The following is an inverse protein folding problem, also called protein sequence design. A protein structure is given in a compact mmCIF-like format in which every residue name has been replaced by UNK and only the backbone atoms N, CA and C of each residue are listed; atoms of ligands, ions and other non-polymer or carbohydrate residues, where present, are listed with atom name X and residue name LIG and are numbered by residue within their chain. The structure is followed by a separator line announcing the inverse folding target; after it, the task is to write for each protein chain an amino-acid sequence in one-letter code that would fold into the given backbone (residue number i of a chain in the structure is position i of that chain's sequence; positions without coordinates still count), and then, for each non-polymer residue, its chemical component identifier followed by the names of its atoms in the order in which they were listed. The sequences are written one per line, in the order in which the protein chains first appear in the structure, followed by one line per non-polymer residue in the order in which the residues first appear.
data_IF_121403809279
#
_entry.id   IF_121403809279
#
_cell.length_a   1.000
_cell.length_b   1.000
_cell.length_c   1.000
_cell.angle_alpha   90.00
_cell.angle_beta   90.00
_cell.angle_gamma   90.00
#
_symmetry.space_group_name_H-M   'P 1'
#
loop_
_entity.id
_entity.type
_entity.pdbx_description
1 polymer ?
#
# COMPACT_ATOMS: atom_id res chain seq x y z
N UNK A 1 -1.44 2.17 -10.01
CA UNK A 1 0.39 1.73 -10.01
C UNK A 1 -0.01 1.02 -8.66
N UNK A 2 0.97 -0.32 -9.05
CA UNK A 2 1.64 -1.17 -7.99
C UNK A 2 2.39 -2.47 -8.27
N UNK A 3 2.54 -3.29 -7.63
CA UNK A 3 3.91 -4.59 -7.79
C UNK A 3 3.73 -4.63 -9.62
N UNK A 4 2.61 -5.51 -9.80
CA UNK A 4 2.03 -6.15 -11.38
C UNK A 4 1.90 -4.89 -12.02
N UNK A 5 1.86 -3.25 -12.14
CA UNK A 5 1.12 -2.28 -12.90
C UNK A 5 1.98 -0.81 -12.80
N UNK A 6 2.45 -1.11 -13.70
CA UNK A 6 3.72 0.17 -13.46
C UNK A 6 2.80 1.25 -15.04
N UNK A 7 1.87 1.28 -15.13
CA UNK A 7 1.39 2.32 -16.63
C UNK A 7 1.67 3.15 -15.97
N UNK A 8 1.23 3.88 -14.77
CA UNK A 8 1.15 5.12 -14.20
C UNK A 8 2.59 6.05 -14.45
N UNK A 9 3.23 5.02 -14.03
CA UNK A 9 4.61 5.66 -14.29
C UNK A 9 5.23 5.99 -15.74
N UNK A 10 4.98 5.07 -16.62
CA UNK A 10 5.42 4.77 -18.16
C UNK A 10 4.19 5.89 -18.58
N UNK A 11 2.98 5.93 -18.35
CA UNK A 11 2.07 7.50 -18.81
C UNK A 11 2.96 8.57 -18.71
N UNK A 12 3.45 8.61 -17.81
CA UNK A 12 3.84 10.37 -17.16
C UNK A 12 5.35 10.63 -18.29
N UNK A 13 5.93 9.56 -18.34
CA UNK A 13 7.34 9.32 -18.51
C UNK A 13 7.25 9.31 -20.52
N UNK A 14 5.93 8.69 -20.86
CA UNK A 14 5.96 8.69 -22.25
C UNK A 14 5.41 10.23 -22.71
N UNK A 15 4.30 10.67 -21.73
CA UNK A 15 3.95 11.97 -22.20
C UNK A 15 4.91 12.76 -22.43
N UNK A 16 5.96 13.37 -21.29
CA UNK A 16 7.01 13.38 -21.36
C UNK A 16 8.13 13.70 -22.34
N UNK A 17 7.94 12.56 -23.05
CA UNK A 17 9.15 12.11 -24.07
C UNK A 17 8.30 12.24 -25.76
N UNK A 18 6.78 12.53 -25.68
CA UNK A 18 6.32 13.12 -26.78
C UNK A 18 6.53 14.52 -26.82
N UNK A 19 6.60 14.91 -26.02
CA UNK A 19 6.78 16.43 -25.63
C UNK A 19 5.81 17.33 -26.33
N UNK A 20 4.52 17.12 -26.04
CA UNK A 20 3.34 17.50 -27.55
C UNK A 20 2.91 16.58 -28.69
N UNK A 21 3.65 15.80 -28.94
CA UNK A 21 3.68 14.76 -30.19
C UNK A 21 2.96 13.73 -29.93
N UNK A 22 2.23 13.48 -30.84
CA UNK A 22 1.53 11.93 -31.05
C UNK A 22 2.87 10.93 -31.72
N UNK A 23 2.76 9.84 -31.09
CA UNK A 23 3.21 8.39 -31.94
C UNK A 23 2.05 7.24 -32.14
N UNK A 24 2.37 7.05 -32.92
CA UNK A 24 1.26 5.49 -33.32
C UNK A 24 -0.11 6.34 -32.88
N UNK A 25 -0.43 7.25 -33.02
CA UNK A 25 -1.94 7.75 -32.55
C UNK A 25 -1.90 7.95 -31.11
N UNK A 26 -1.30 7.81 -30.30
CA UNK A 26 -1.14 8.12 -28.72
C UNK A 26 -0.79 9.41 -28.38
N UNK A 27 -1.25 10.33 -27.42
CA UNK A 27 -0.57 11.59 -27.05
C UNK A 27 -0.18 11.96 -25.58
N UNK A 28 0.39 13.13 -25.34
CA UNK A 28 -0.09 12.81 -23.70
C UNK A 28 -1.46 13.11 -23.17
N UNK A 29 -2.28 13.66 -24.30
CA UNK A 29 -4.02 13.47 -23.61
C UNK A 29 -4.84 12.59 -23.39
N UNK A 30 -4.13 11.26 -24.25
CA UNK A 30 -4.66 10.01 -23.98
C UNK A 30 -4.55 9.04 -22.64
N UNK A 31 -2.89 9.10 -22.35
CA UNK A 31 -2.49 8.92 -21.14
C UNK A 31 -3.09 9.81 -20.23
N UNK A 32 -3.15 10.44 -19.92
CA UNK A 32 -3.70 11.22 -18.68
C UNK A 32 -5.35 10.81 -18.59
N UNK A 33 -5.78 10.55 -19.80
CA UNK A 33 -7.47 9.82 -19.58
C UNK A 33 -7.23 8.77 -18.86
N UNK A 34 -6.19 7.85 -19.36
CA UNK A 34 -6.28 6.57 -18.68
C UNK A 34 -5.66 7.00 -16.91
N UNK A 35 -4.86 7.61 -16.65
CA UNK A 35 -4.08 8.08 -15.35
C UNK A 35 -5.52 8.22 -14.58
N UNK A 36 -6.21 9.14 -15.15
CA UNK A 36 -8.06 10.00 -14.22
C UNK A 36 -8.64 8.72 -13.98
N UNK A 37 -8.74 7.84 -15.15
CA UNK A 37 -9.70 6.50 -14.98
C UNK A 37 -9.35 5.92 -13.77
N UNK A 38 -8.21 5.29 -14.18
CA UNK A 38 -7.16 4.50 -12.56
C UNK A 38 -7.67 5.45 -11.57
N UNK A 39 -7.85 6.69 -11.25
CA UNK A 39 -8.07 7.36 -9.68
C UNK A 39 -9.44 7.24 -9.59
N UNK A 40 -10.41 7.28 -10.84
CA UNK A 40 -12.08 7.70 -10.56
C UNK A 40 -12.60 5.91 -10.16
N UNK A 41 -11.76 4.92 -10.55
CA UNK A 41 -11.94 3.64 -10.21
C UNK A 41 -11.79 3.58 -8.67
N UNK A 42 -10.63 4.24 -8.36
CA UNK A 42 -10.02 4.34 -6.66
C UNK A 42 -11.21 4.93 -6.11
N UNK A 43 -11.70 6.12 -6.64
CA UNK A 43 -12.18 7.09 -5.86
C UNK A 43 -13.95 6.45 -5.88
N UNK A 44 -14.41 6.14 -6.77
CA UNK A 44 -15.73 5.43 -6.73
C UNK A 44 -16.00 4.04 -5.47
N UNK A 45 -14.51 3.09 -5.50
CA UNK A 45 -14.31 2.24 -4.41
C UNK A 45 -14.58 2.71 -3.43
N UNK A 46 -13.76 3.66 -3.02
CA UNK A 46 -13.95 4.46 -1.58
C UNK A 46 -14.93 4.86 -1.00
N UNK A 47 -15.78 5.23 -2.36
CA UNK A 47 -16.85 5.77 -1.94
C UNK A 47 -18.08 4.89 -1.44
N UNK A 48 -17.57 3.75 -1.73
CA UNK A 48 -18.84 2.33 -1.00
C UNK A 48 -18.15 1.14 0.07
N UNK A 49 -16.45 1.62 0.49
CA UNK A 49 -15.92 1.54 1.47
C UNK A 49 -16.12 2.22 2.91
N UNK A 50 -16.59 1.81 3.96
CA UNK A 50 -16.53 2.24 5.43
C UNK A 50 -15.40 3.11 5.90
N UNK A 51 -14.55 2.92 5.13
CA UNK A 51 -13.23 3.71 6.01
C UNK A 51 -12.05 4.13 4.80
N UNK A 52 -13.17 4.52 3.38
CA UNK A 52 -12.50 5.15 2.46
C UNK A 52 -11.40 4.66 1.69
N UNK A 53 -11.16 3.39 1.38
CA UNK A 53 -10.52 2.44 1.05
C UNK A 53 -10.28 2.84 -0.94
N UNK A 54 -9.71 3.42 -1.09
CA UNK A 54 -9.40 2.92 -2.66
C UNK A 54 -8.74 1.79 -3.32
N UNK A 55 -7.80 0.91 -2.44
CA UNK A 55 -7.74 -0.40 -3.17
C UNK A 55 -8.70 -1.64 -2.29
N UNK A 56 -8.77 -2.48 -3.50
CA UNK A 56 -9.20 -3.45 -2.46
C UNK A 56 -8.31 -4.11 -1.90
N UNK A 57 -9.07 -4.68 -0.66
CA UNK A 57 -8.45 -5.43 0.42
C UNK A 57 -8.36 -6.87 0.88
N UNK A 58 -9.57 -7.35 0.04
CA UNK A 58 -9.84 -9.23 -0.14
C UNK A 58 -8.93 -9.88 -1.29
N UNK A 59 -7.98 -9.02 -1.67
CA UNK A 59 -6.79 -9.69 -2.67
C UNK A 59 -5.56 -9.44 -1.71
N UNK A 60 -4.76 -10.08 -2.53
CA UNK A 60 -3.30 -9.67 -2.08
C UNK A 60 -2.78 -7.96 -2.77
N UNK A 61 -1.73 -7.30 -1.78
CA UNK A 61 -1.11 -6.61 -2.03
C UNK A 61 -1.71 -5.08 -1.80
N UNK A 62 -2.79 -5.08 -0.90
CA UNK A 62 -3.65 -4.25 -0.47
C UNK A 62 -2.91 -3.08 0.06
N UNK A 63 -1.57 -3.19 0.65
CA UNK A 63 -1.42 -1.27 0.96
C UNK A 63 -0.49 -0.95 -0.27
N UNK A 64 0.35 -1.61 -1.18
CA UNK A 64 0.99 -0.95 -2.36
C UNK A 64 0.29 -0.61 -3.08
N UNK A 65 -0.82 -1.12 -3.17
CA UNK A 65 -1.88 -0.83 -4.31
C UNK A 65 -2.43 0.55 -3.46
N UNK A 66 -2.76 0.63 -2.43
CA UNK A 66 -2.72 1.79 -1.50
C UNK A 66 -2.07 3.39 -2.04
N UNK A 67 -0.88 2.93 -1.16
CA UNK A 67 0.21 3.82 -2.07
C UNK A 67 0.22 3.85 -3.65
N UNK A 68 -0.07 3.13 -4.34
CA UNK A 68 0.09 3.52 -5.61
C UNK A 68 -1.14 4.42 -6.28
N UNK A 69 -2.38 4.42 -5.02
CA UNK A 69 -3.24 5.19 -5.72
C UNK A 69 -2.95 6.62 -4.97
N UNK A 70 -2.60 7.13 -4.07
CA UNK A 70 -1.30 7.82 -3.33
C UNK A 70 -0.48 8.62 -4.65
N UNK A 71 0.47 7.75 -5.38
CA UNK A 71 1.53 7.75 -6.26
C UNK A 71 1.26 8.28 -7.80
N UNK A 72 -0.09 7.81 -7.84
CA UNK A 72 -0.76 7.68 -9.63
C UNK A 72 -1.36 9.19 -9.24
N UNK A 73 -2.26 9.76 -8.25
CA UNK A 73 -2.84 10.79 -7.83
C UNK A 73 -1.60 12.36 -8.43
N UNK A 74 -0.61 12.24 -7.22
CA UNK A 74 0.44 12.98 -7.49
C UNK A 74 1.01 12.97 -9.02
N UNK A 75 1.20 11.97 -9.62
CA UNK A 75 1.86 11.62 -10.60
C UNK A 75 0.44 12.70 -11.90
N UNK A 76 -0.35 12.17 -11.74
CA UNK A 76 -1.78 13.30 -12.29
C UNK A 76 -1.55 14.49 -12.31
N UNK A 77 -1.33 15.07 -11.07
CA UNK A 77 -1.76 16.56 -10.89
C UNK A 77 -0.39 16.87 -11.21
N UNK A 78 0.82 16.50 -11.25
CA UNK A 78 2.46 16.76 -12.10
C UNK A 78 1.97 16.83 -13.48
N UNK A 79 1.69 16.00 -14.04
CA UNK A 79 1.26 15.79 -15.53
C UNK A 79 0.46 16.72 -16.18
N UNK A 80 -1.20 17.35 -14.86
CA UNK A 80 -2.32 17.89 -15.83
C UNK A 80 -2.19 19.12 -15.44
N UNK A 81 -1.45 19.60 -14.17
CA UNK A 81 -1.98 20.81 -13.46
C UNK A 81 -3.14 20.45 -12.20
N UNK A 82 -3.82 19.41 -12.23
CA UNK A 82 -5.08 19.26 -12.05
C UNK A 82 -5.20 18.30 -10.42
N UNK A 83 -5.36 18.98 -9.25
CA UNK A 83 -5.19 18.35 -8.46
C UNK A 83 -6.30 17.87 -7.65
N UNK A 84 -7.56 18.15 -8.03
CA UNK A 84 -8.50 17.16 -7.52
C UNK A 84 -8.16 16.08 -6.98
N UNK A 85 -7.58 15.38 -6.72
CA UNK A 85 -7.39 14.05 -6.39
C UNK A 85 -6.62 14.02 -5.02
N UNK A 86 -5.90 15.22 -4.84
CA UNK A 86 -5.16 15.51 -3.25
C UNK A 86 -5.60 15.19 -2.58
N UNK A 87 -6.77 15.25 -1.80
CA UNK A 87 -7.68 14.76 -1.08
C UNK A 87 -7.80 13.31 -0.36
N UNK A 88 -8.17 12.55 -1.92
CA UNK A 88 -8.25 11.78 -2.28
C UNK A 88 -7.00 10.79 -1.95
N UNK A 89 -5.88 11.64 -2.12
CA UNK A 89 -4.46 10.75 -2.30
C UNK A 89 -4.19 10.69 -0.43
N UNK A 90 -4.59 12.24 0.25
CA UNK A 90 -3.88 12.16 1.75
C UNK A 90 -4.94 11.18 2.59
N UNK A 91 -6.56 11.10 2.09
CA UNK A 91 -7.23 9.95 2.56
C UNK A 91 -6.57 7.72 2.39
N UNK A 92 -6.28 8.21 1.22
CA UNK A 92 -5.48 6.78 0.80
C UNK A 92 -4.04 6.17 1.55
N UNK A 93 -3.33 7.89 2.18
CA UNK A 93 -2.14 7.37 2.77
C UNK A 93 -2.81 7.26 4.24
N UNK A 94 -3.38 8.10 4.55
CA UNK A 94 -4.27 7.64 6.00
C UNK A 94 -4.37 6.41 6.04
N UNK A 95 -4.77 5.69 4.99
CA UNK A 95 -5.57 4.54 5.60
C UNK A 95 -4.25 3.60 5.52
N UNK A 96 -3.37 3.74 4.83
CA UNK A 96 -2.54 2.75 5.06
C UNK A 96 -1.49 3.11 6.09
N UNK A 97 -1.31 3.90 7.07
CA UNK A 97 -0.82 4.89 7.72
C UNK A 97 -1.95 4.28 9.11
N UNK A 98 -3.12 3.51 9.04
CA UNK A 98 -3.42 3.41 10.66
C UNK A 98 -5.02 3.49 10.20
N UNK A 99 -5.49 4.49 9.31
CA UNK A 99 -6.48 5.16 9.37
C UNK A 99 -7.31 3.80 8.67
N UNK A 100 -7.37 2.72 9.22
CA UNK A 100 -7.97 1.62 8.33
C UNK A 100 -8.85 0.63 9.67
N UNK A 101 -9.64 0.21 9.07
CA UNK A 101 -10.49 -1.26 9.64
C UNK A 101 -9.80 -1.85 11.18
N UNK A 102 -8.48 -1.94 11.25
CA UNK A 102 -7.56 -2.57 11.92
C UNK A 102 -6.48 -1.72 13.18
N UNK A 103 -6.58 -0.58 12.71
CA UNK A 103 -5.73 0.89 13.13
C UNK A 103 -4.44 0.48 13.18
N UNK A 104 -3.80 -0.25 12.58
CA UNK A 104 -2.59 -0.63 11.87
C UNK A 104 -1.90 0.22 11.30
N UNK A 105 -0.96 0.69 11.27
CA UNK A 105 -0.26 1.40 9.99
C UNK A 105 0.78 0.06 9.45
N UNK A 106 0.44 0.15 8.23
CA UNK A 106 1.10 -1.21 7.58
C UNK A 106 2.88 -0.88 6.99
N UNK A 107 3.18 0.31 7.63
CA UNK A 107 4.49 0.53 7.42
C UNK A 107 5.06 0.24 8.99
N UNK A 108 5.92 -0.81 9.00
CA UNK A 108 6.94 -1.18 10.03
C UNK A 108 7.81 0.07 10.74
N UNK A 109 6.98 0.15 12.06
CA UNK A 109 8.08 1.37 13.04
C UNK A 109 7.52 2.69 12.93
N UNK A 110 6.12 2.69 11.98
CA UNK A 110 5.70 3.92 11.54
C UNK A 110 4.25 4.07 12.64
N UNK A 111 4.19 5.32 13.04
CA UNK A 111 3.12 5.09 14.58
C UNK A 111 3.22 3.96 15.47
N UNK A 112 1.95 4.10 16.20
CA UNK A 112 2.30 3.11 17.71
C UNK A 112 1.82 1.66 17.09
N UNK A 113 0.86 1.39 16.33
CA UNK A 113 0.42 -0.16 16.54
C UNK A 113 0.85 -0.26 14.51
N UNK A 114 1.95 -0.91 14.09
CA UNK A 114 2.68 -1.77 13.06
C UNK A 114 3.00 -3.28 13.23
N UNK A 115 3.24 -3.89 12.47
CA UNK A 115 3.65 -5.05 11.73
C UNK A 115 5.07 -5.50 12.92
N UNK A 116 4.46 -7.01 13.99
CA UNK A 116 5.43 -7.13 14.74
C UNK A 116 6.21 -8.15 14.72
N UNK A 117 5.26 -8.81 13.10
CA UNK A 117 5.66 -10.60 13.15
C UNK A 117 6.03 -10.62 11.61
N UNK A 118 6.60 -9.61 11.16
CA UNK A 118 7.09 -9.75 9.54
C UNK A 118 7.48 -11.36 9.16
N UNK A 119 6.79 -11.76 7.68
CA UNK A 119 7.25 -12.69 7.45
C UNK A 119 8.78 -12.83 6.71
N UNK A 120 9.49 -12.45 7.13
CA UNK A 120 10.89 -12.12 6.69
C UNK A 120 11.83 -13.04 7.14
N UNK A 121 12.75 -14.14 6.71
CA UNK A 121 13.51 -14.71 7.09
C UNK A 121 14.75 -14.22 7.85
N UNK A 122 15.43 -13.08 7.40
CA UNK A 122 16.43 -12.26 8.24
C UNK A 122 16.12 -11.56 9.46
N UNK A 123 14.86 -11.00 9.18
CA UNK A 123 13.99 -10.31 10.76
C UNK A 123 13.65 -11.99 11.19
N UNK A 124 12.88 -12.70 10.97
CA UNK A 124 13.16 -13.80 11.85
C UNK A 124 14.62 -14.22 12.09
N UNK A 125 15.68 -14.63 11.65
CA UNK A 125 16.78 -14.93 12.12
C UNK A 125 17.66 -14.19 13.32
N UNK A 126 17.27 -12.72 13.10
CA UNK A 126 17.92 -11.73 13.96
C UNK A 126 17.05 -11.50 15.46
N UNK A 127 15.89 -12.28 15.76
CA UNK A 127 14.92 -12.86 16.82
C UNK A 127 14.57 -11.00 16.76
N UNK A 128 14.44 -10.48 16.15
CA UNK A 128 13.05 -9.29 15.58
C UNK A 128 11.96 -9.21 16.44
N UNK A 129 11.28 -11.01 16.62
CA UNK A 129 10.29 -10.86 16.90
C UNK A 129 10.01 -11.33 18.28
N UNK A 130 10.88 -10.40 19.12
CA UNK A 130 11.06 -11.00 20.87
C UNK A 130 10.53 -9.43 21.24
N UNK A 131 9.55 -8.90 20.35
CA UNK A 131 9.54 -7.42 20.50
C UNK A 131 10.39 -6.27 21.24
N UNK A 132 11.62 -6.41 20.71
CA UNK A 132 12.04 -5.47 21.30
C UNK A 132 12.86 -4.44 20.10
N UNK A 133 11.01 -3.83 19.26
CA UNK A 133 11.79 -2.95 18.43
C UNK A 133 11.36 -3.82 17.08
N UNK A 134 11.16 -2.44 16.37
CA UNK A 134 10.77 -2.53 14.94
C UNK A 134 11.99 -3.22 14.15
N UNK A 135 12.31 -3.76 13.53
CA UNK A 135 13.19 -4.91 12.63
C UNK A 135 12.52 -4.35 10.90
N UNK A 136 13.61 -3.76 10.36
CA UNK A 136 13.15 -3.41 9.35
C UNK A 136 11.83 -2.38 8.82
N UNK A 137 12.45 -1.82 9.76
CA UNK A 137 11.51 0.08 9.84
C UNK A 137 11.25 0.92 9.00
N UNK A 138 10.65 0.94 8.07
CA UNK A 138 10.17 1.71 6.82
C UNK A 138 9.60 0.87 5.84
N UNK A 139 9.63 -0.60 6.26
CA UNK A 139 9.60 -2.05 5.32
C UNK A 139 7.84 -2.00 5.20
N UNK A 140 7.24 -2.25 4.23
CA UNK A 140 5.55 -2.26 3.92
C UNK A 140 5.04 -3.31 3.57
N UNK A 141 4.24 -3.75 4.52
CA UNK A 141 3.61 -5.24 4.20
C UNK A 141 2.17 -5.11 3.19
N UNK A 142 2.06 -6.51 2.62
CA UNK A 142 1.27 -6.11 1.70
C UNK A 142 -0.21 -6.24 2.25
N UNK A 143 -0.18 -6.29 3.68
CA UNK A 143 -2.02 -5.71 4.53
C UNK A 143 -2.95 -6.51 4.55
N UNK A 144 -4.26 -6.36 4.60
CA UNK A 144 -4.98 -7.21 4.81
C UNK A 144 -5.29 -8.14 3.84
N UNK A 145 -6.04 -9.59 3.63
CA UNK A 145 -6.43 -9.67 2.90
C UNK A 145 -7.33 -10.79 2.61
N UNK A 146 -8.25 -11.42 2.31
CA UNK A 146 -9.59 -12.07 2.51
C UNK A 146 -9.60 -13.48 3.81
N UNK A 147 -10.68 -13.59 4.65
CA UNK A 147 -10.32 -13.76 5.38
C UNK A 147 -10.33 -16.27 5.09
N UNK A 148 -10.53 -16.06 4.09
CA UNK A 148 -10.34 -18.10 3.37
C UNK A 148 -8.75 -17.89 2.95
N UNK A 149 -7.76 -16.71 2.76
CA UNK A 149 -6.47 -16.71 2.71
C UNK A 149 -6.46 -17.01 3.88
N UNK A 150 -6.98 -16.56 5.05
CA UNK A 150 -5.71 -16.74 5.90
C UNK A 150 -5.97 -17.99 6.88
N UNK A 151 -6.90 -19.20 6.24
CA UNK A 151 -7.38 -20.34 7.12
C UNK A 151 -6.21 -21.28 7.36
N UNK A 152 -4.76 -21.60 7.05
CA UNK A 152 -3.95 -21.86 7.27
C UNK A 152 -2.67 -21.03 7.22
N UNK A 153 -2.19 -20.83 8.19
CA UNK A 153 -0.61 -20.00 8.33
C UNK A 153 0.11 -20.95 7.88
N UNK A 154 1.44 -20.91 6.94
CA UNK A 154 1.75 -21.64 6.65
C UNK A 154 2.97 -20.90 6.11
N UNK A 155 3.94 -20.06 6.95
CA UNK A 155 5.10 -19.78 6.65
C UNK A 155 6.14 -21.15 6.51
N UNK A 156 7.59 -20.25 6.26
CA UNK A 156 8.55 -21.01 6.31
C UNK A 156 8.50 -22.26 6.96
N UNK A 157 9.28 -23.39 7.10
CA UNK A 157 8.96 -24.27 8.31
C UNK A 157 10.25 -23.93 8.83
N UNK A 158 10.99 -23.42 8.87
CA UNK A 158 12.14 -23.03 9.56
C UNK A 158 11.93 -21.39 10.31
N UNK A 159 11.04 -20.98 10.21
CA UNK A 159 10.78 -19.43 11.35
C UNK A 159 10.13 -20.12 12.28
N UNK A 160 10.82 -19.38 13.30
CA UNK A 160 10.53 -19.17 14.27
C UNK A 160 9.50 -18.72 14.94
N UNK A 161 8.60 -19.16 15.90
CA UNK A 161 7.05 -18.61 16.36
C UNK A 161 7.26 -16.61 16.51
N UNK A 162 6.53 -16.12 16.17
CA UNK A 162 6.50 -14.84 17.12
C UNK A 162 5.84 -15.17 18.02
N UNK A 163 6.77 -14.34 19.19
CA UNK A 163 6.62 -14.04 20.70
C UNK A 163 6.75 -12.76 20.74
N UNK A 164 6.51 -11.51 20.39
CA UNK A 164 5.55 -10.16 20.47
C UNK A 164 4.69 -10.57 20.38
N UNK A 165 3.58 -9.88 21.34
CA UNK A 165 2.55 -9.55 21.18
C UNK A 165 1.91 -8.35 20.70
N UNK A 166 1.25 -8.40 19.02
CA UNK A 166 1.12 -7.47 18.64
C UNK A 166 0.56 -6.76 19.68
N UNK A 167 0.20 -4.72 20.18
CA UNK A 167 -0.72 -4.16 21.08
C UNK A 167 -1.53 -4.76 20.56
N UNK A 168 -2.12 -5.61 21.56
CA UNK A 168 -3.46 -6.56 21.25
C UNK A 168 -4.84 -5.54 20.62
N UNK A 169 -4.78 -5.19 19.51
CA UNK A 169 -6.06 -4.22 19.17
C UNK A 169 -7.42 -5.44 19.61
N UNK A 170 -8.36 -4.55 20.19
CA UNK A 170 -9.56 -5.02 20.51
C UNK A 170 -10.27 -5.02 18.16
N UNK A 171 -9.22 -4.89 17.65
CA UNK A 171 -9.38 -4.86 16.00
C UNK A 171 -8.70 -6.16 15.27
N UNK A 172 -7.70 -7.08 16.08
CA UNK A 172 -7.52 -8.32 15.67
C UNK A 172 -8.31 -9.39 14.65
N UNK A 173 -10.22 -9.10 15.01
CA UNK A 173 -10.88 -9.55 14.89
C UNK A 173 -12.05 -9.30 13.83
N UNK A 174 -11.42 -7.91 13.90
CA UNK A 174 -12.48 -6.93 12.53
C UNK A 174 -12.38 -7.72 11.25
N UNK A 175 -13.66 -8.33 10.67
CA UNK A 175 -13.51 -8.68 9.33
C UNK A 175 -14.45 -7.25 8.72
N UNK A 176 -13.63 -6.50 8.08
CA UNK A 176 -13.70 -5.93 6.96
C UNK A 176 -14.17 -6.44 5.57
N UNK A 177 -15.86 -6.60 5.45
CA UNK A 177 -16.48 -7.30 5.21
C UNK A 177 -15.72 -8.56 3.93
N UNK A 178 -15.17 -9.32 5.00
CA UNK A 178 -14.80 -10.48 4.88
C UNK A 178 -13.23 -10.97 4.58
N UNK A 179 -12.43 -9.49 4.97
CA UNK A 179 -11.35 -9.55 4.91
C UNK A 179 -10.59 -9.58 6.43
N UNK A 180 -9.56 -9.88 6.86
CA UNK A 180 -9.13 -9.92 8.14
C UNK A 180 -7.19 -9.14 7.86
N UNK A 181 -6.99 -8.95 8.45
CA UNK A 181 -5.31 -8.73 8.86
C UNK A 181 -4.69 -9.68 10.14
N UNK A 182 -3.84 -9.86 10.10
CA UNK A 182 -2.78 -11.25 10.99
C UNK A 182 -1.54 -10.91 11.15
N UNK A 183 -1.16 -10.54 12.09
CA UNK A 183 0.51 -10.29 12.22
C UNK A 183 0.88 -11.37 13.07
N UNK A 184 1.32 -12.14 12.32
CA UNK A 184 2.30 -13.70 12.52
C UNK A 184 2.60 -14.37 11.65
N UNK A 185 3.86 -14.61 11.80
CA UNK A 185 5.08 -15.24 10.47
C UNK A 185 4.76 -15.94 9.99
N UNK A 186 3.52 -16.76 10.15
CA UNK A 186 2.99 -17.90 9.16
C UNK A 186 1.97 -16.79 7.99
N UNK A 187 1.79 -15.80 8.31
CA UNK A 187 0.76 -15.01 7.74
C UNK A 187 1.62 -14.40 6.73
N UNK A 188 1.73 -14.77 5.82
CA UNK A 188 2.48 -14.20 4.66
C UNK A 188 1.55 -13.56 4.17
N UNK A 189 0.51 -13.87 3.91
CA UNK A 189 -0.85 -13.23 2.93
C UNK A 189 -0.73 -11.77 3.34
N UNK A 190 -0.79 -11.17 4.68
CA UNK A 190 -0.76 -10.07 5.25
C UNK A 190 0.44 -9.19 5.92
N UNK A 191 1.60 -10.18 6.38
CA UNK A 191 2.75 -9.36 6.58
C UNK A 191 4.30 -10.01 6.34
N UNK A 192 3.94 -10.26 5.03
CA UNK A 192 4.79 -9.98 3.91
C UNK A 192 5.72 -8.93 3.38
N UNK A 193 6.71 -8.49 3.65
CA UNK A 193 7.07 -7.10 3.21
C UNK A 193 8.18 -6.92 1.85
N UNK A 194 8.16 -6.63 0.64
CA UNK A 194 8.78 -6.27 -0.12
C UNK A 194 9.09 -5.51 -0.32
N UNK A 195 10.39 -5.44 -1.00
CA UNK A 195 11.14 -4.33 -1.74
C UNK A 195 9.80 -3.56 -2.75
N UNK A 196 9.52 -3.89 -3.77
CA UNK A 196 8.78 -3.56 -4.38
C UNK A 196 7.35 -2.77 -3.61
N UNK A 197 7.19 -3.67 -2.64
CA UNK A 197 6.09 -2.65 -2.01
C UNK A 197 6.20 -1.47 -1.06
N UNK A 198 7.62 -1.76 -0.66
CA UNK A 198 8.16 -0.24 -0.14
C UNK A 198 8.70 0.73 -0.89
N UNK A 199 9.28 0.30 -2.32
CA UNK A 199 9.70 1.26 -3.22
C UNK A 199 8.11 2.46 -3.78
N UNK A 200 7.00 1.60 -3.46
CA UNK A 200 5.83 1.89 -4.02
C UNK A 200 5.89 3.33 -2.97
N UNK A 201 5.36 2.86 -1.67
CA UNK A 201 5.29 3.95 -0.70
C UNK A 201 6.70 4.72 -0.50
N UNK A 202 7.80 4.70 -0.78
CA UNK A 202 8.59 5.58 -1.05
C UNK A 202 8.51 6.77 -1.98
N UNK A 203 7.72 6.53 -3.37
CA UNK A 203 7.79 6.80 -4.33
C UNK A 203 6.38 7.84 -3.96
N UNK A 204 5.68 7.35 -3.35
CA UNK A 204 4.02 8.26 -2.70
C UNK A 204 4.42 8.88 -1.71
N UNK A 205 5.09 9.00 -0.72
CA UNK A 205 5.87 10.05 0.06
C UNK A 205 7.16 10.97 -0.79
N UNK A 206 7.96 10.56 -1.78
CA UNK A 206 8.39 11.48 -2.20
C UNK A 206 7.80 12.64 -3.05
N UNK A 207 6.75 12.42 -3.78
CA UNK A 207 5.84 13.04 -4.64
C UNK A 207 5.37 14.06 -3.77
N UNK A 208 5.00 13.04 -2.76
CA UNK A 208 4.26 14.30 -1.71
C UNK A 208 4.69 15.57 -1.65
N UNK A 209 5.85 14.68 -0.47
CA UNK A 209 7.26 16.53 0.20
C UNK A 209 6.93 17.11 -1.13
N UNK A 210 7.55 16.82 -2.09
CA UNK A 210 8.19 17.67 -2.99
C UNK A 210 6.91 18.84 -3.65
N UNK A 211 5.52 18.47 -3.36
CA UNK A 211 4.26 19.13 -3.58
C UNK A 211 4.23 20.37 -2.39
N UNK A 212 4.76 19.98 -1.56
CA UNK A 212 4.29 21.20 0.17
C UNK A 212 5.29 22.03 -0.05
N UNK A 213 6.67 21.58 -0.76
CA UNK A 213 7.42 22.60 -1.04
C UNK A 213 7.58 23.97 -1.97
N UNK A 214 6.75 23.41 -3.30
CA UNK A 214 6.16 24.46 -4.46
C UNK A 214 5.58 25.70 -4.48
#
# INVERSE_FOLDING_TARGET
LNVADVSALAHVDLATALDGARSNGVGAADLNKDLRRQLEDGVDHAGHDPFGAGAVYDDFDAVPHTFGLVATARLYAKATGDTRYDAFAGRQRGWALGANPWGTSFMIGAGEVYPHCPEHQLANLRGSLDGKGAILRGAVVNGPNAADKLAELNGFPTMKKCTAAPPSGAWTDFDGKGSRYVDDVGAWQTVEPSLDFTTTALLAFALTARDEDA
#
